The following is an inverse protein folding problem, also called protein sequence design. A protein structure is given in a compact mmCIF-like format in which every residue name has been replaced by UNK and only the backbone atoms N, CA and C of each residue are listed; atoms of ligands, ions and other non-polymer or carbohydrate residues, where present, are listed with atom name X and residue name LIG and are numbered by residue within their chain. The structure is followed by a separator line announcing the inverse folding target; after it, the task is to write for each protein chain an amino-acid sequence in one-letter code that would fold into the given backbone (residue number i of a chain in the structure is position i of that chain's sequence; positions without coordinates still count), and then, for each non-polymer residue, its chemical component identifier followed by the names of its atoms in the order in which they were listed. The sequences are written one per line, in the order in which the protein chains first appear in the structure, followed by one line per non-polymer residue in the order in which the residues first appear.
data_IF_292635470132
#
_entry.id   IF_292635470132
#
_cell.length_a   1.000
_cell.length_b   1.000
_cell.length_c   1.000
_cell.angle_alpha   90.00
_cell.angle_beta   90.00
_cell.angle_gamma   90.00
#
_symmetry.space_group_name_H-M   'P 1'
#
loop_
_entity.id
_entity.type
_entity.pdbx_description
1 polymer ?
#
# COMPACT_ATOMS: atom_id res chain seq x y z
N UNK A 1 -8.91 -5.55 16.39
CA UNK A 1 -9.93 -4.91 16.27
C UNK A 1 -9.25 -3.32 15.72
N UNK A 2 -9.17 -3.09 14.65
CA UNK A 2 -9.15 -2.18 14.12
C UNK A 2 -10.02 -1.12 13.88
N UNK A 3 -9.96 -0.15 14.28
CA UNK A 3 -10.78 1.73 13.87
C UNK A 3 -10.09 2.14 12.75
N UNK A 4 -11.06 3.18 12.49
CA UNK A 4 -10.23 4.11 11.14
C UNK A 4 -11.37 5.61 12.02
N UNK A 5 -10.45 6.45 12.01
CA UNK A 5 -11.04 7.78 11.49
C UNK A 5 -11.49 8.14 10.04
N UNK A 6 -12.56 8.85 10.36
CA UNK A 6 -14.07 8.81 8.85
C UNK A 6 -13.41 10.05 8.41
N UNK A 7 -13.22 10.96 7.68
CA UNK A 7 -13.33 11.89 6.61
C UNK A 7 -14.51 12.06 5.54
N UNK A 8 -14.77 13.61 5.35
CA UNK A 8 -15.67 13.79 4.03
C UNK A 8 -14.80 13.62 3.02
N UNK A 9 -15.85 13.48 1.55
CA UNK A 9 -14.60 13.59 0.24
C UNK A 9 -13.44 14.76 0.53
N UNK A 10 -13.82 15.82 0.93
CA UNK A 10 -12.71 16.81 0.94
C UNK A 10 -11.63 16.48 1.82
N UNK A 11 -11.83 15.70 2.32
CA UNK A 11 -10.45 15.13 3.48
C UNK A 11 -10.72 16.15 5.04
N UNK A 12 -12.00 16.73 5.20
CA UNK A 12 -12.64 17.16 6.26
C UNK A 12 -12.54 16.01 7.57
N UNK A 13 -11.95 15.82 8.68
CA UNK A 13 -12.93 15.16 9.54
C UNK A 13 -13.75 15.38 9.51
N UNK A 14 -14.66 13.98 9.63
CA UNK A 14 -15.89 13.88 10.48
C UNK A 14 -16.09 13.39 12.20
N UNK A 15 -14.89 13.93 12.81
CA UNK A 15 -14.84 13.70 14.04
C UNK A 15 -15.66 12.22 14.61
N UNK A 16 -15.46 10.90 13.88
CA UNK A 16 -15.83 9.93 13.99
C UNK A 16 -14.84 9.18 13.57
N UNK A 17 -14.97 7.44 14.84
CA UNK A 17 -14.33 6.24 14.16
C UNK A 17 -15.14 5.51 14.51
N UNK A 18 -14.94 4.68 12.80
CA UNK A 18 -15.55 3.13 12.67
C UNK A 18 -14.49 1.73 13.02
N UNK A 19 -15.32 1.00 13.38
CA UNK A 19 -14.45 -0.27 13.37
C UNK A 19 -14.41 -0.57 11.49
N UNK A 20 -13.36 -1.48 11.52
CA UNK A 20 -12.81 -1.23 10.24
C UNK A 20 -14.27 -2.38 9.15
N UNK A 21 -14.60 -2.40 8.08
CA UNK A 21 -15.82 -2.70 7.82
C UNK A 21 -16.39 -1.43 6.54
N UNK A 22 -17.64 -2.05 6.06
CA UNK A 22 -18.25 -1.19 5.00
C UNK A 22 -18.94 0.14 5.59
N UNK A 23 -18.39 1.56 4.76
CA UNK A 23 -18.39 2.30 5.15
C UNK A 23 -19.87 3.26 4.32
N UNK A 24 -20.25 4.15 5.38
CA UNK A 24 -21.83 5.11 4.40
C UNK A 24 -21.53 5.94 3.45
N UNK A 25 -22.21 5.96 2.49
CA UNK A 25 -21.95 7.21 1.69
C UNK A 25 -21.25 8.20 2.42
N UNK A 26 -20.48 9.42 1.82
CA UNK A 26 -19.58 10.66 1.84
C UNK A 26 -18.91 10.22 3.04
N UNK A 27 -18.57 8.82 3.59
CA UNK A 27 -17.21 8.43 4.62
C UNK A 27 -15.75 7.89 3.77
N UNK A 28 -14.95 8.54 3.83
CA UNK A 28 -13.90 7.85 3.77
C UNK A 28 -13.03 7.68 4.68
N UNK A 29 -11.94 6.48 4.55
CA UNK A 29 -11.00 6.66 5.10
C UNK A 29 -9.43 6.60 4.50
N UNK A 30 -8.65 6.26 5.25
CA UNK A 30 -7.00 6.94 4.74
C UNK A 30 -6.30 5.48 4.35
N UNK A 31 -5.75 4.87 3.25
CA UNK A 31 -5.20 4.04 3.17
C UNK A 31 -3.35 4.44 2.57
N UNK A 32 -2.15 3.72 2.78
CA UNK A 32 -1.17 3.91 1.93
C UNK A 32 -0.56 2.69 1.37
N UNK A 33 -0.03 3.54 0.28
CA UNK A 33 0.84 2.32 -0.44
C UNK A 33 1.92 2.36 -0.17
N UNK A 34 3.40 1.76 -0.18
CA UNK A 34 4.45 2.11 -0.08
C UNK A 34 5.37 1.57 -1.12
N UNK A 35 5.93 2.13 -1.76
CA UNK A 35 6.89 1.62 -3.44
C UNK A 35 8.38 1.68 -2.36
N UNK A 36 9.00 0.61 -2.77
CA UNK A 36 10.70 0.17 -2.29
C UNK A 36 10.86 -0.18 -3.45
N UNK A 37 11.97 0.71 -3.34
CA UNK A 37 12.92 1.04 -5.02
C UNK A 37 14.61 0.68 -4.19
N UNK A 38 14.99 -0.24 -4.61
CA UNK A 38 16.57 -0.16 -4.57
C UNK A 38 17.52 0.18 -5.02
N UNK A 39 18.90 0.64 -5.05
CA UNK A 39 19.61 1.15 -6.12
C UNK A 39 19.78 0.65 -7.45
N UNK A 40 19.58 -0.65 -7.48
CA UNK A 40 19.59 -1.19 -9.04
C UNK A 40 18.20 -0.62 -9.89
N UNK A 41 17.30 -0.01 -9.04
CA UNK A 41 16.26 0.32 -10.18
C UNK A 41 14.87 -0.77 -9.81
N UNK A 42 15.16 -1.81 -8.67
CA UNK A 42 13.96 -2.85 -8.82
C UNK A 42 13.18 -2.29 -7.66
N UNK A 43 12.06 -2.66 -8.21
CA UNK A 43 11.07 -2.81 -6.91
C UNK A 43 10.39 -3.64 -6.14
N UNK A 44 9.74 -3.30 -5.08
CA UNK A 44 9.86 -4.57 -3.66
C UNK A 44 8.35 -5.38 -4.17
N UNK A 45 7.97 -6.03 -4.33
CA UNK A 45 6.89 -6.80 -4.57
C UNK A 45 6.42 -7.78 -3.77
N UNK A 46 5.14 -7.88 -2.87
CA UNK A 46 4.67 -8.73 -2.21
C UNK A 46 3.70 -9.11 -2.83
N UNK A 47 3.08 -10.72 -2.26
CA UNK A 47 2.52 -11.59 -3.08
C UNK A 47 1.02 -11.67 -1.49
N UNK A 48 -0.20 -11.62 -2.05
CA UNK A 48 -1.40 -11.40 -1.14
C UNK A 48 -1.46 -13.07 -0.79
N UNK A 49 -2.34 -13.21 0.18
CA UNK A 49 -2.97 -14.37 1.08
C UNK A 49 -3.51 -14.49 0.64
N UNK A 50 -3.93 -16.35 0.02
CA UNK A 50 -5.14 -16.67 -1.02
C UNK A 50 -6.29 -16.17 0.03
N UNK A 51 -6.23 -16.17 0.97
CA UNK A 51 -7.58 -15.92 2.49
C UNK A 51 -8.36 -14.15 2.00
N UNK A 52 -7.26 -13.09 1.77
CA UNK A 52 -7.50 -11.67 1.27
C UNK A 52 -8.44 -11.77 -0.34
N UNK A 53 -8.83 -10.20 0.02
CA UNK A 53 -9.34 -9.93 -1.13
C UNK A 53 -7.91 -9.44 -2.39
N UNK A 54 -8.60 -10.10 -3.77
CA UNK A 54 -7.32 -9.83 -4.92
C UNK A 54 -6.25 -10.96 -4.63
N UNK A 55 -6.88 -12.34 -3.89
CA UNK A 55 -5.82 -13.43 -3.53
C UNK A 55 -4.76 -13.86 -4.85
N UNK A 56 -3.49 -14.07 -4.02
CA UNK A 56 -2.95 -14.27 -4.90
C UNK A 56 -2.20 -12.86 -5.50
N UNK A 57 -1.94 -12.46 -5.53
CA UNK A 57 -2.08 -10.96 -6.31
C UNK A 57 -0.88 -10.38 -6.09
N UNK A 58 0.10 -9.83 -7.07
CA UNK A 58 1.17 -9.09 -6.26
C UNK A 58 0.71 -7.43 -6.34
N UNK A 59 1.27 -6.78 -5.16
CA UNK A 59 1.13 -5.65 -4.63
C UNK A 59 2.57 -5.14 -4.26
N UNK A 60 2.30 -3.49 -3.64
CA UNK A 60 3.29 -3.15 -3.10
C UNK A 60 3.27 -3.49 -1.08
N UNK A 61 3.82 -2.94 -0.33
CA UNK A 61 3.33 -2.95 1.01
C UNK A 61 2.36 -1.66 1.26
N UNK A 62 1.36 -1.88 2.35
CA UNK A 62 0.59 -1.04 2.15
C UNK A 62 -0.95 -1.46 3.47
N UNK A 63 -1.51 -0.60 3.45
CA UNK A 63 -2.88 -0.92 4.57
C UNK A 63 -3.83 0.11 4.89
N UNK A 64 -4.35 0.59 5.81
CA UNK A 64 -5.74 1.20 5.95
C UNK A 64 -4.57 2.00 7.63
N UNK A 65 -4.51 3.19 7.33
CA UNK A 65 -4.71 3.90 8.53
C UNK A 65 -5.23 3.40 10.01
N UNK A 66 -5.08 3.26 10.60
CA UNK A 66 -5.80 3.18 12.10
C UNK A 66 -5.76 4.84 13.09
N UNK A 67 -7.14 4.62 13.79
CA UNK A 67 -7.65 5.86 14.42
C UNK A 67 -6.94 6.27 15.45
N UNK A 68 -6.57 7.49 14.81
CA UNK A 68 -5.50 8.21 16.21
C UNK A 68 -4.26 8.47 15.16
N UNK A 69 -3.64 8.06 14.38
CA UNK A 69 -2.16 7.63 13.34
C UNK A 69 -2.40 8.80 12.51
N UNK A 70 -1.49 9.46 12.35
CA UNK A 70 -1.17 10.14 11.20
C UNK A 70 -0.21 8.76 9.63
N UNK A 71 -0.79 9.60 8.65
CA UNK A 71 -0.54 8.71 7.21
C UNK A 71 0.63 8.32 7.57
N UNK A 72 2.01 9.09 7.70
CA UNK A 72 3.24 8.34 7.68
C UNK A 72 3.63 7.52 8.72
N UNK A 73 3.26 7.37 9.84
CA UNK A 73 3.58 6.73 10.75
C UNK A 73 3.10 5.12 10.68
N UNK A 74 1.52 5.40 9.91
CA UNK A 74 1.10 4.01 9.49
C UNK A 74 1.32 3.54 8.27
N UNK A 75 2.00 4.12 7.48
CA UNK A 75 2.86 3.30 6.37
C UNK A 75 3.88 2.83 6.96
N UNK A 76 4.64 3.26 7.89
CA UNK A 76 6.06 2.62 8.67
C UNK A 76 5.20 1.46 9.58
N UNK A 77 4.33 1.66 10.26
CA UNK A 77 3.57 0.38 10.63
C UNK A 77 3.51 -0.81 10.04
N UNK A 78 3.00 -0.05 8.71
CA UNK A 78 2.13 -1.43 7.60
C UNK A 78 3.22 -2.30 7.20
N UNK A 79 5.08 -1.31 7.05
CA UNK A 79 5.97 -2.21 6.51
C UNK A 79 6.64 -3.27 7.64
N UNK A 80 6.49 -2.40 8.54
CA UNK A 80 6.95 -3.53 9.44
C UNK A 80 6.30 -4.66 9.87
N UNK A 81 4.94 -4.65 10.02
CA UNK A 81 3.88 -5.59 10.13
C UNK A 81 3.97 -6.40 8.64
N UNK A 82 4.06 -6.09 7.94
CA UNK A 82 3.67 -7.05 6.47
C UNK A 82 4.82 -7.58 6.26
N UNK A 83 6.49 -7.07 6.19
CA UNK A 83 7.73 -7.63 5.78
C UNK A 83 8.51 -7.61 7.13
N UNK A 84 8.23 -7.01 8.36
CA UNK A 84 8.90 -7.35 9.18
C UNK A 84 10.01 -6.02 9.32
N UNK A 85 10.09 -4.93 8.99
CA UNK A 85 11.48 -4.71 8.23
C UNK A 85 10.95 -2.90 8.73
N UNK A 86 12.08 -2.27 9.71
CA UNK A 86 12.21 -0.87 9.80
C UNK A 86 12.56 0.18 8.82
N UNK A 87 11.69 0.88 8.22
CA UNK A 87 11.97 2.05 7.67
C UNK A 87 12.02 3.88 8.06
N UNK A 88 12.37 4.52 7.70
CA UNK A 88 11.92 6.09 7.99
C UNK A 88 12.65 6.91 6.55
N UNK A 89 12.28 7.87 6.42
CA UNK A 89 12.72 9.16 5.15
C UNK A 89 11.98 8.58 4.15
N UNK A 90 10.51 7.90 4.34
CA UNK A 90 9.31 8.01 3.72
C UNK A 90 9.56 9.63 2.11
N UNK A 91 9.50 8.96 1.52
CA UNK A 91 9.00 10.28 0.63
C UNK A 91 6.98 10.21 0.16
N UNK A 92 6.71 11.42 0.51
CA UNK A 92 5.46 11.28 -0.19
C UNK A 92 5.40 11.57 -1.21
N UNK A 93 4.37 10.81 -2.18
CA UNK A 93 4.62 11.03 -3.28
C UNK A 93 3.27 11.95 -3.83
N UNK A 94 1.91 11.45 -3.91
CA UNK A 94 0.64 12.48 -3.50
C UNK A 94 -0.33 11.18 -3.18
N UNK A 95 -1.41 12.04 -2.91
CA UNK A 95 -2.91 11.40 -1.99
C UNK A 95 -3.79 11.25 -3.53
N UNK A 96 -4.47 9.96 -3.83
CA UNK A 96 -5.34 9.90 -4.61
C UNK A 96 -6.94 9.39 -3.96
N UNK A 97 -7.84 10.40 -4.55
CA UNK A 97 -9.10 10.26 -4.33
C UNK A 97 -9.75 8.91 -5.35
N UNK A 98 -10.23 7.95 -4.04
CA UNK A 98 -10.44 6.73 -4.88
C UNK A 98 -12.43 6.58 -4.30
N UNK A 99 -12.90 7.19 -5.13
CA UNK A 99 -14.76 6.72 -4.95
C UNK A 99 -14.94 5.68 -5.00
N UNK A 100 -14.82 4.67 -5.73
CA UNK A 100 -14.82 3.40 -5.76
C UNK A 100 -14.16 2.63 -4.87
N UNK A 101 -13.88 2.79 -3.37
CA UNK A 101 -13.11 1.98 -2.90
C UNK A 101 -13.59 2.83 -1.35
N UNK A 102 -14.12 3.86 -1.39
CA UNK A 102 -14.37 5.02 -0.35
C UNK A 102 -12.76 5.45 0.47
N UNK A 103 -12.30 5.83 -0.13
CA UNK A 103 -11.02 6.05 0.27
C UNK A 103 -9.75 7.22 -0.20
N UNK A 104 -8.98 7.80 0.74
CA UNK A 104 -7.69 8.55 0.42
C UNK A 104 -6.50 7.64 0.11
N UNK A 105 -6.00 7.51 -0.96
CA UNK A 105 -4.83 6.92 -1.25
C UNK A 105 -3.82 7.29 -1.00
N UNK A 106 -3.23 7.66 -0.09
CA UNK A 106 -1.71 8.18 0.22
C UNK A 106 -0.31 7.39 -0.26
N UNK A 107 0.34 7.63 -1.33
CA UNK A 107 1.15 6.79 -2.01
C UNK A 107 2.77 7.56 -1.59
N UNK A 108 3.65 6.35 -1.42
CA UNK A 108 5.18 6.73 -1.06
C UNK A 108 6.07 6.28 -1.76
N UNK A 109 7.22 6.50 -1.71
CA UNK A 109 8.90 6.01 -1.89
C UNK A 109 9.30 6.05 -1.23
N UNK A 110 9.84 4.82 -0.43
CA UNK A 110 11.01 4.39 0.30
C UNK A 110 12.17 3.92 -0.72
N UNK A 111 13.39 4.69 -1.06
CA UNK A 111 14.82 4.11 -1.22
C UNK A 111 15.49 3.33 -0.18
N UNK A 112 15.80 2.06 -0.23
CA UNK A 112 16.92 0.94 0.29
C UNK A 112 17.04 -0.28 -0.06
N UNK A 113 17.69 -0.63 -0.28
CA UNK A 113 18.55 -1.94 -0.45
C UNK A 113 17.97 -2.85 0.87
N UNK A 114 16.94 -2.99 0.73
CA UNK A 114 16.21 -4.47 2.01
C UNK A 114 16.85 -5.53 1.08
N UNK A 115 17.14 -6.43 2.11
CA UNK A 115 17.72 -7.93 2.09
C UNK A 115 16.57 -8.88 2.30
N UNK A 116 15.68 -9.28 1.34
CA UNK A 116 14.92 -10.20 1.28
C UNK A 116 14.84 -11.35 2.15
N UNK A 117 15.95 -12.17 2.46
CA UNK A 117 16.41 -13.56 3.50
C UNK A 117 16.25 -12.82 4.89
N UNK A 118 16.44 -11.29 4.91
CA UNK A 118 16.15 -10.72 6.59
C UNK A 118 14.48 -10.45 7.02
N UNK A 119 13.69 -10.58 5.54
CA UNK A 119 12.19 -10.04 6.01
C UNK A 119 11.43 -11.30 6.80
N UNK A 120 10.75 -10.90 7.68
CA UNK A 120 9.74 -11.70 8.42
C UNK A 120 8.41 -11.55 7.64
N UNK A 121 7.43 -12.55 7.18
CA UNK A 121 6.61 -12.03 5.69
C UNK A 121 5.38 -12.55 7.06
N UNK A 122 4.41 -11.20 6.96
CA UNK A 122 3.18 -11.68 8.36
C UNK A 122 2.15 -12.77 7.51
N UNK A 123 2.34 -13.59 8.30
CA UNK A 123 1.28 -14.94 8.52
C UNK A 123 -0.39 -14.30 8.23
N UNK A 124 -0.70 -15.07 6.99
CA UNK A 124 -2.30 -14.60 6.34
C UNK A 124 -2.40 -13.13 6.01
N UNK A 125 -1.02 -12.25 5.82
CA UNK A 125 -1.42 -11.64 4.58
C UNK A 125 -0.32 -11.56 3.54
N UNK A 126 1.02 -12.02 3.82
CA UNK A 126 1.63 -11.57 2.94
C UNK A 126 2.44 -13.28 2.65
N UNK A 127 2.36 -13.91 1.38
CA UNK A 127 3.04 -15.37 1.14
C UNK A 127 3.80 -15.35 0.47
N UNK A 128 4.61 -14.24 -0.18
CA UNK A 128 5.92 -14.34 -1.06
C UNK A 128 6.36 -12.67 -1.40
N UNK A 129 7.47 -12.50 -1.74
CA UNK A 129 8.46 -11.69 -1.56
C UNK A 129 9.74 -11.30 -2.78
N UNK A 130 9.24 -10.71 -3.42
CA UNK A 130 10.39 -10.62 -4.51
C UNK A 130 10.69 -9.11 -5.31
N UNK A 131 12.12 -8.93 -5.65
CA UNK A 131 12.42 -7.81 -6.42
C UNK A 131 11.89 -8.03 -7.60
N UNK A 132 11.67 -6.97 -8.35
CA UNK A 132 10.79 -6.76 -10.06
C UNK A 132 11.65 -5.40 -9.97
N UNK A 133 12.08 -5.67 -11.89
CA UNK A 133 11.90 -5.02 -12.85
C UNK A 133 11.16 -4.14 -12.92
N UNK A 134 11.17 -2.55 -13.67
CA UNK A 134 9.92 -1.62 -13.96
C UNK A 134 9.36 -2.30 -14.93
N UNK A 135 9.47 -3.00 -16.22
CA UNK A 135 9.42 -4.23 -16.97
C UNK A 135 8.27 -5.08 -16.45
N UNK A 136 9.00 -6.06 -15.67
CA UNK A 136 8.66 -6.90 -14.85
C UNK A 136 7.26 -6.56 -14.37
N UNK A 137 6.98 -5.27 -13.63
CA UNK A 137 5.55 -4.76 -13.34
C UNK A 137 4.66 -4.22 -14.26
N UNK A 138 5.40 -3.60 -15.50
CA UNK A 138 4.33 -3.65 -16.02
C UNK A 138 3.60 -5.05 -16.29
N UNK A 139 4.53 -5.87 -16.70
CA UNK A 139 3.99 -7.32 -17.12
C UNK A 139 2.61 -7.60 -16.28
N UNK A 140 3.42 -7.71 -14.99
CA UNK A 140 2.42 -8.37 -13.96
C UNK A 140 0.78 -7.26 -13.92
N UNK A 141 1.17 -6.28 -14.30
CA UNK A 141 -0.15 -5.06 -14.64
C UNK A 141 -1.25 -5.73 -15.77
N UNK A 142 -0.32 -5.91 -16.88
CA UNK A 142 -0.98 -6.32 -18.37
C UNK A 142 -1.66 -7.89 -18.28
N UNK A 143 -0.84 -8.53 -17.19
CA UNK A 143 -1.28 -10.05 -17.15
C UNK A 143 -2.51 -10.13 -15.98
N UNK A 144 -2.98 -8.73 -15.69
CA UNK A 144 -3.88 -8.93 -15.06
C UNK A 144 -3.56 -9.85 -12.80
N UNK A 145 -1.99 -9.90 -12.89
CA UNK A 145 -1.28 -10.59 -11.70
C UNK A 145 -1.34 -9.36 -10.54
N UNK A 146 -1.06 -8.10 -10.93
CA UNK A 146 -1.20 -7.02 -9.94
C UNK A 146 -2.56 -7.48 -8.82
N UNK A 147 -2.90 -6.66 -8.05
CA UNK A 147 -3.84 -6.23 -7.43
C UNK A 147 -4.20 -4.81 -8.03
N UNK A 148 -5.80 -5.20 -8.83
CA UNK A 148 -6.56 -4.28 -9.34
C UNK A 148 -6.43 -2.80 -8.60
N UNK A 149 -6.66 -2.48 -7.45
CA UNK A 149 -6.53 -1.22 -6.67
C UNK A 149 -4.95 -0.51 -7.01
N UNK A 150 -3.90 -1.49 -7.35
CA UNK A 150 -2.54 -0.94 -7.55
C UNK A 150 -1.91 -0.91 -8.70
N UNK A 151 -3.31 -1.17 -9.74
CA UNK A 151 -2.52 -0.88 -11.44
C UNK A 151 -2.07 0.17 -11.71
N UNK A 152 -2.17 1.36 -11.50
CA UNK A 152 -1.76 2.48 -11.22
C UNK A 152 -0.15 2.64 -11.22
N UNK A 153 0.37 1.97 -10.90
CA UNK A 153 2.10 1.82 -11.15
C UNK A 153 2.54 1.61 -11.91
N UNK A 154 1.40 0.88 -13.53
CA UNK A 154 2.09 1.04 -14.82
C UNK A 154 2.61 2.86 -15.00
N UNK A 155 1.14 3.45 -14.85
CA UNK A 155 1.23 4.54 -15.22
C UNK A 155 2.18 5.48 -14.95
N UNK A 156 2.80 5.37 -12.96
CA UNK A 156 3.62 5.97 -12.57
C UNK A 156 4.98 6.02 -12.84
N UNK A 157 5.57 4.27 -13.57
CA UNK A 157 6.73 4.04 -14.04
C UNK A 157 7.08 4.34 -15.25
N UNK A 158 5.61 4.54 -16.38
CA UNK A 158 5.62 4.73 -17.78
C UNK A 158 6.04 6.68 -17.71
N UNK A 159 5.51 7.42 -16.41
CA UNK A 159 5.90 8.65 -16.72
C UNK A 159 7.11 9.07 -15.59
N UNK A 160 7.70 8.06 -15.24
CA UNK A 160 8.83 8.23 -14.59
C UNK A 160 8.58 8.57 -13.07
N UNK A 161 7.76 8.38 -11.97
CA UNK A 161 7.22 9.36 -11.11
C UNK A 161 8.26 8.37 -9.63
N UNK A 162 7.95 7.13 -10.53
CA UNK A 162 8.51 5.65 -9.23
C UNK A 162 9.62 4.89 -10.19
#
# INVERSE_FOLDING_TARGET
MEYWDLYDRNGNSLHKTKIRGPLNKNEYHVVVNIWIKNDDGKILMTKRDPEKPWPNKWECTGGSIIAGEDSISGAIREVKEEIGIDIENLKFIERIIRDEYDDFLDVYLYRGNIDIEKTKLQEGEVIDIKWCTKDEIINIVKTGEMAEPQNYIADYIKKGII
#
